data_IF_510904943066
#
_entry.id   IF_510904943066
#
_cell.length_a   1.000
_cell.length_b   1.000
_cell.length_c   1.000
_cell.angle_alpha   90.00
_cell.angle_beta   90.00
_cell.angle_gamma   90.00
#
_symmetry.space_group_name_H-M   'P 1'
#
loop_
_entity.id
_entity.type
_entity.pdbx_description
1 polymer ?
#
# COMPACT_ATOMS: atom_id res chain seq x y z
N UNK A 1 5.60 22.18 -21.24
CA UNK A 1 4.98 21.93 -20.00
C UNK A 1 5.00 20.84 -20.23
N UNK A 2 5.01 20.10 -18.71
CA UNK A 2 4.80 18.68 -18.61
C UNK A 2 3.97 18.51 -17.15
N UNK A 3 2.49 18.23 -17.89
CA UNK A 3 0.99 18.21 -17.48
C UNK A 3 0.73 16.42 -16.71
N UNK A 4 0.26 16.72 -15.68
CA UNK A 4 -0.22 15.76 -15.10
C UNK A 4 -1.36 15.38 -15.69
N UNK A 5 -1.27 13.87 -16.76
CA UNK A 5 -2.48 13.95 -17.14
C UNK A 5 -3.64 13.37 -16.59
N UNK A 6 -2.82 12.15 -15.40
CA UNK A 6 -3.98 11.71 -14.33
C UNK A 6 -3.03 11.69 -13.03
N UNK A 7 -3.86 12.30 -11.84
CA UNK A 7 -3.02 12.33 -10.23
C UNK A 7 -2.72 10.96 -9.68
N UNK A 8 -3.45 10.03 -10.02
CA UNK A 8 -3.30 8.52 -9.72
C UNK A 8 -2.77 7.45 -10.83
N UNK A 9 -1.89 7.91 -11.33
CA UNK A 9 -1.26 7.29 -12.76
C UNK A 9 0.61 7.01 -12.33
N UNK A 10 1.41 6.18 -12.45
CA UNK A 10 2.59 6.36 -13.05
C UNK A 10 3.21 6.86 -11.64
N UNK A 11 4.49 7.98 -12.05
CA UNK A 11 5.04 8.13 -10.71
C UNK A 11 4.53 9.49 -9.94
N UNK A 12 3.19 9.75 -10.06
CA UNK A 12 2.71 10.48 -9.33
C UNK A 12 1.92 10.01 -8.00
N UNK A 13 1.53 8.99 -8.28
CA UNK A 13 0.96 7.91 -7.38
C UNK A 13 2.21 7.26 -5.84
N UNK A 14 3.66 7.81 -6.18
CA UNK A 14 4.84 8.06 -5.16
C UNK A 14 4.00 9.32 -3.86
N UNK A 15 3.89 10.01 -5.00
CA UNK A 15 3.91 11.28 -4.17
C UNK A 15 2.56 11.31 -3.32
N UNK A 16 1.31 10.89 -3.78
CA UNK A 16 -0.13 11.02 -3.60
C UNK A 16 0.42 9.90 -1.94
N UNK A 17 0.60 8.51 -2.20
CA UNK A 17 1.02 7.62 -1.24
C UNK A 17 2.10 8.57 0.12
N UNK A 18 2.82 9.13 0.04
CA UNK A 18 4.00 9.29 1.03
C UNK A 18 3.11 10.87 1.58
N UNK A 19 2.24 11.26 1.05
CA UNK A 19 1.11 13.23 1.57
C UNK A 19 0.02 11.64 2.39
N UNK A 20 -0.75 10.59 1.88
CA UNK A 20 -2.04 10.09 2.60
C UNK A 20 -1.11 9.58 3.97
N UNK A 21 0.21 8.52 3.83
CA UNK A 21 0.68 7.35 4.43
C UNK A 21 1.05 8.54 5.69
N UNK A 22 1.76 9.63 5.33
CA UNK A 22 1.88 10.41 6.75
C UNK A 22 1.71 11.79 7.18
N UNK A 23 -0.07 11.79 6.50
CA UNK A 23 -0.85 12.33 7.09
C UNK A 23 -1.41 12.63 8.43
N UNK A 24 -1.49 13.63 9.25
CA UNK A 24 -1.70 15.00 9.03
C UNK A 24 -0.37 15.79 8.77
N UNK A 25 0.93 15.34 8.61
CA UNK A 25 1.89 15.79 8.38
C UNK A 25 1.72 16.98 7.09
N UNK A 26 2.59 18.49 7.45
CA UNK A 26 2.82 18.86 6.04
C UNK A 26 3.95 19.00 5.71
N UNK A 27 4.16 18.50 4.27
CA UNK A 27 5.41 18.65 4.04
C UNK A 27 6.34 18.95 3.12
N UNK A 28 7.02 20.10 3.09
CA UNK A 28 7.93 20.62 1.54
C UNK A 28 8.34 20.11 0.87
N UNK A 29 8.78 20.20 -0.27
CA UNK A 29 8.25 19.56 -1.61
C UNK A 29 9.85 18.87 -1.81
N UNK A 30 10.73 19.45 -0.77
CA UNK A 30 12.04 18.46 -0.62
C UNK A 30 12.00 17.14 -0.13
N UNK A 31 11.31 17.12 1.12
CA UNK A 31 10.83 16.35 1.90
C UNK A 31 9.98 15.05 1.23
N UNK A 32 8.84 15.23 0.20
CA UNK A 32 8.23 14.54 -0.67
C UNK A 32 8.97 14.23 -1.99
N UNK A 33 10.42 14.89 -2.38
CA UNK A 33 11.23 14.15 -2.73
C UNK A 33 11.85 13.30 -2.46
N UNK A 34 12.76 13.12 -1.21
CA UNK A 34 13.25 12.56 -0.37
C UNK A 34 12.46 10.93 -0.09
N UNK A 35 11.51 11.24 0.19
CA UNK A 35 10.13 9.92 0.51
C UNK A 35 9.89 9.48 -0.33
N UNK A 36 9.46 9.79 -1.46
CA UNK A 36 8.52 9.64 -2.66
C UNK A 36 9.65 8.77 -3.72
N UNK A 37 11.12 9.78 -3.68
CA UNK A 37 11.97 9.09 -4.69
C UNK A 37 11.73 9.40 -6.26
N UNK A 38 11.66 11.26 -6.06
CA UNK A 38 10.57 11.81 -7.43
C UNK A 38 11.87 13.06 -7.15
N UNK A 39 12.08 13.15 -8.56
CA UNK A 39 12.88 14.98 -8.68
C UNK A 39 11.90 15.96 -8.41
N UNK A 40 12.25 16.90 -8.10
CA UNK A 40 11.64 18.26 -7.18
C UNK A 40 10.58 19.09 -8.56
N UNK A 41 11.04 18.82 -10.01
CA UNK A 41 10.14 19.84 -11.18
C UNK A 41 8.85 18.90 -11.08
N UNK A 42 8.99 17.01 -10.65
CA UNK A 42 7.72 16.33 -10.59
C UNK A 42 6.97 16.58 -9.37
N UNK A 43 7.81 16.52 -8.45
CA UNK A 43 6.89 17.33 -7.18
C UNK A 43 5.97 18.57 -7.37
N UNK A 44 6.54 19.46 -7.83
CA UNK A 44 6.25 20.60 -7.95
C UNK A 44 4.99 20.36 -8.61
N UNK A 45 4.79 20.23 -9.86
CA UNK A 45 3.82 19.97 -10.81
C UNK A 45 3.08 19.21 -10.14
N UNK A 46 2.68 17.57 -9.47
CA UNK A 46 1.90 17.30 -8.53
C UNK A 46 1.45 18.13 -7.48
N UNK A 47 2.55 18.94 -6.68
CA UNK A 47 2.01 19.80 -5.71
C UNK A 47 0.91 20.81 -6.47
N UNK A 48 1.23 21.00 -7.75
CA UNK A 48 -0.08 22.46 -8.42
C UNK A 48 -0.61 21.82 -8.78
N UNK A 49 -1.06 20.73 -9.25
CA UNK A 49 -2.04 19.79 -9.85
C UNK A 49 -3.58 19.73 -8.46
N UNK A 50 -2.70 18.72 -6.92
CA UNK A 50 -3.32 18.49 -5.78
C UNK A 50 -4.08 20.46 -5.42
N UNK A 51 -3.14 21.24 -5.44
CA UNK A 51 -4.00 22.82 -5.20
C UNK A 51 -4.95 22.89 -6.41
N UNK A 52 -4.84 23.09 -7.68
CA UNK A 52 -5.87 23.66 -8.68
C UNK A 52 -6.85 22.62 -7.62
N UNK A 53 -7.17 21.40 -7.30
CA UNK A 53 -7.77 20.81 -7.36
C UNK A 53 -8.30 20.49 -6.02
N UNK A 54 -8.27 21.82 -5.47
CA UNK A 54 -8.59 21.98 -4.21
C UNK A 54 -8.31 20.84 -3.07
N UNK A 55 -7.46 19.86 -3.29
CA UNK A 55 -7.17 18.62 -2.62
C UNK A 55 -5.59 19.44 -1.47
N UNK A 56 -5.19 20.12 -1.65
CA UNK A 56 -4.18 20.71 -0.72
C UNK A 56 -4.62 21.68 -0.99
N UNK A 57 -3.13 22.23 -0.14
CA UNK A 57 -2.86 24.31 0.29
C UNK A 57 -1.24 24.10 0.57
N UNK A 58 -1.09 24.91 0.13
CA UNK A 58 0.32 25.35 0.42
C UNK A 58 0.49 26.42 1.86
N UNK A 59 1.24 26.15 2.80
CA UNK A 59 1.30 26.59 3.88
C UNK A 59 2.22 27.99 3.95
N UNK A 60 1.93 29.04 4.37
CA UNK A 60 2.87 30.28 3.67
C UNK A 60 3.95 30.36 4.95
N UNK A 61 4.05 29.90 6.06
CA UNK A 61 5.56 30.12 6.83
C UNK A 61 6.38 29.16 6.23
N UNK A 62 6.30 27.89 6.08
CA UNK A 62 7.02 26.28 6.01
C UNK A 62 7.07 26.33 4.15
N UNK A 63 6.07 26.84 3.19
CA UNK A 63 6.26 26.47 1.89
C UNK A 63 5.90 25.33 1.80
N UNK A 64 5.24 24.38 2.94
CA UNK A 64 5.02 22.85 2.86
C UNK A 64 3.34 22.88 2.00
N UNK A 65 3.56 21.42 1.99
CA UNK A 65 1.83 21.48 1.55
C UNK A 65 1.00 20.28 2.31
N UNK A 66 0.19 20.91 2.21
CA UNK A 66 -1.14 20.28 3.32
C UNK A 66 -2.08 19.65 2.50
N UNK A 67 -2.52 18.46 2.80
CA UNK A 67 -3.76 17.94 2.48
C UNK A 67 -5.05 18.33 3.01
N UNK A 68 -5.73 18.86 2.29
CA UNK A 68 -6.74 19.26 2.42
C UNK A 68 -8.32 18.45 3.29
N UNK A 69 -8.26 17.73 1.65
CA UNK A 69 -9.65 16.31 1.83
C UNK A 69 -8.61 15.30 1.68
N UNK A 70 -8.13 14.35 2.66
CA UNK A 70 -7.55 13.17 2.56
C UNK A 70 -8.19 12.16 2.62
N UNK A 71 -9.50 11.93 2.75
CA UNK A 71 -10.47 10.88 2.31
C UNK A 71 -11.05 10.97 1.26
N UNK A 72 -11.36 12.35 0.16
CA UNK A 72 -11.55 12.35 -0.81
C UNK A 72 -10.07 11.92 -1.79
N UNK A 73 -8.67 12.23 -1.22
CA UNK A 73 -7.47 11.37 -2.12
C UNK A 73 -7.54 10.31 -2.17
N UNK A 74 -7.84 9.91 -0.90
CA UNK A 74 -8.23 8.28 -0.64
C UNK A 74 -8.17 7.48 -1.69
N UNK A 75 -10.12 8.04 -1.21
CA UNK A 75 -11.41 7.27 -2.29
C UNK A 75 -10.75 7.40 -4.11
N UNK A 76 -10.36 8.50 -4.14
CA UNK A 76 -10.52 8.67 -5.79
C UNK A 76 -9.00 7.85 -6.20
N UNK A 77 -8.21 7.58 -5.44
CA UNK A 77 -7.28 6.96 -5.46
C UNK A 77 -7.20 5.21 -5.69
N UNK A 78 -7.90 4.72 -4.73
CA UNK A 78 -8.57 3.64 -4.41
C UNK A 78 -9.58 3.48 -5.37
N UNK A 79 -10.80 4.14 -5.94
CA UNK A 79 -11.44 3.61 -7.07
C UNK A 79 -10.83 3.53 -8.42
N UNK A 80 -10.03 4.20 -9.30
CA UNK A 80 -9.03 3.78 -10.26
C UNK A 80 -7.84 2.80 -9.79
N UNK A 81 -7.74 1.76 -8.80
CA UNK A 81 -6.90 0.66 -8.60
C UNK A 81 -7.50 0.03 -8.74
N UNK A 82 -7.11 -1.24 -9.79
CA UNK A 82 -7.30 -2.45 -9.75
C UNK A 82 -6.30 -3.53 -9.51
N UNK A 83 -6.34 -3.76 -7.87
CA UNK A 83 -5.15 -5.06 -7.43
C UNK A 83 -4.96 -6.32 -8.70
N UNK A 84 -5.79 -6.59 -8.69
CA UNK A 84 -5.97 -7.99 -9.99
C UNK A 84 -5.65 -7.98 -11.45
N UNK A 85 -6.00 -6.66 -12.07
CA UNK A 85 -5.39 -6.70 -13.33
C UNK A 85 -4.43 -5.65 -13.61
N UNK A 86 -3.84 -5.34 -12.23
CA UNK A 86 -2.78 -3.92 -12.24
C UNK A 86 -0.83 -4.96 -12.21
N UNK A 87 -1.79 -6.13 -11.62
CA UNK A 87 -0.21 -7.13 -10.68
C UNK A 87 -0.04 -8.35 -11.47
N UNK A 88 1.46 -8.58 -11.36
CA UNK A 88 1.76 -9.71 -12.45
C UNK A 88 1.96 -10.70 -10.93
N UNK A 89 1.25 -11.60 -10.86
CA UNK A 89 1.26 -12.56 -9.81
C UNK A 89 2.05 -13.78 -10.00
N UNK A 90 2.82 -14.27 -9.03
CA UNK A 90 3.32 -15.76 -9.32
C UNK A 90 2.67 -16.67 -8.12
N UNK A 91 2.61 -17.64 -8.16
CA UNK A 91 1.55 -18.95 -7.72
C UNK A 91 2.17 -19.75 -6.93
N UNK A 92 1.76 -20.54 -5.88
CA UNK A 92 2.59 -21.49 -5.01
C UNK A 92 0.96 -22.13 -4.15
N UNK A 93 1.54 -23.26 -3.79
CA UNK A 93 0.94 -23.90 -2.93
C UNK A 93 1.48 -23.89 -1.13
N UNK A 94 1.17 -23.70 -0.31
CA UNK A 94 1.99 -23.94 1.02
C UNK A 94 0.69 -25.11 1.38
N UNK A 95 0.84 -26.59 2.60
CA UNK A 95 0.22 -27.15 2.91
C UNK A 95 0.05 -26.59 4.37
N UNK A 96 0.21 -25.64 4.47
CA UNK A 96 -0.16 -25.01 6.10
C UNK A 96 -1.70 -24.22 5.69
N UNK A 97 -2.81 -25.03 6.54
CA UNK A 97 -4.15 -24.32 5.95
C UNK A 97 -3.99 -23.54 7.01
N UNK A 98 -3.84 -23.57 8.11
CA UNK A 98 -3.62 -22.48 9.01
C UNK A 98 -2.92 -21.26 8.88
N UNK A 99 -4.24 -20.22 8.28
CA UNK A 99 -3.55 -18.70 7.87
C UNK A 99 -2.68 -17.79 9.24
N UNK A 100 -3.31 -17.97 10.59
CA UNK A 100 -2.12 -17.76 11.06
C UNK A 100 -0.88 -18.41 11.91
N UNK A 101 -0.80 -19.86 11.21
CA UNK A 101 0.33 -19.87 11.14
C UNK A 101 1.12 -20.40 10.13
N UNK A 102 0.79 -20.15 9.32
CA UNK A 102 1.49 -19.52 7.74
C UNK A 102 2.12 -18.38 7.93
N UNK A 103 1.10 -17.09 8.39
CA UNK A 103 1.91 -16.17 9.34
C UNK A 103 3.36 -16.20 9.68
N UNK A 104 2.75 -16.81 10.49
CA UNK A 104 3.91 -17.70 12.20
C UNK A 104 5.25 -17.99 10.90
N UNK A 105 5.40 -18.86 10.36
CA UNK A 105 6.87 -19.00 9.32
C UNK A 105 7.35 -17.84 8.66
N UNK A 106 6.94 -16.57 8.76
CA UNK A 106 7.75 -15.12 8.07
C UNK A 106 8.48 -15.11 9.70
N UNK A 107 7.81 -14.82 10.86
CA UNK A 107 8.42 -14.20 11.92
C UNK A 107 9.79 -14.70 11.97
N UNK A 108 10.59 -13.49 12.58
CA UNK A 108 12.20 -13.77 12.32
C UNK A 108 12.99 -14.17 12.07
N UNK A 109 12.47 -14.81 10.27
CA UNK A 109 13.38 -15.23 9.15
C UNK A 109 13.72 -13.73 8.45
N UNK A 110 15.02 -13.89 8.18
CA UNK A 110 15.79 -13.21 7.15
C UNK A 110 15.40 -13.30 5.66
N UNK A 111 14.61 -12.46 5.50
CA UNK A 111 14.39 -12.81 3.71
C UNK A 111 13.99 -11.63 2.90
N UNK A 112 13.90 -11.44 1.82
CA UNK A 112 13.79 -10.41 1.00
C UNK A 112 12.60 -9.58 1.58
N UNK A 113 12.93 -7.73 1.05
CA UNK A 113 11.50 -6.95 1.28
C UNK A 113 9.99 -8.00 1.06
N UNK A 114 9.16 -7.80 1.76
CA UNK A 114 7.96 -8.39 1.54
C UNK A 114 6.60 -7.50 2.01
N UNK A 115 5.74 -7.62 2.21
CA UNK A 115 4.43 -7.53 3.10
C UNK A 115 2.93 -7.68 2.90
N UNK A 116 2.36 -8.30 3.65
CA UNK A 116 0.81 -8.45 3.36
C UNK A 116 0.21 -7.42 2.94
N UNK A 117 -0.59 -7.79 1.99
CA UNK A 117 -1.71 -7.22 1.50
C UNK A 117 -3.03 -7.60 1.31
N UNK A 118 -3.95 -7.27 0.61
CA UNK A 118 -5.69 -7.40 0.37
C UNK A 118 -6.52 -7.90 1.37
N UNK A 119 -6.79 -9.12 1.27
CA UNK A 119 -7.41 -9.86 2.67
C UNK A 119 -6.23 -10.60 3.87
N UNK A 120 -5.05 -10.97 3.40
CA UNK A 120 -4.26 -11.24 4.36
C UNK A 120 -3.73 -10.45 5.13
N UNK A 121 -3.33 -9.13 4.53
CA UNK A 121 -3.33 -7.85 5.10
C UNK A 121 -4.42 -7.26 6.27
N UNK A 122 -5.44 -7.46 5.57
CA UNK A 122 -6.68 -6.65 6.35
C UNK A 122 -6.93 -7.83 7.36
N UNK A 123 -6.95 -8.87 7.32
CA UNK A 123 -7.13 -10.32 8.49
C UNK A 123 -5.78 -9.40 9.40
N UNK A 124 -4.67 -9.47 9.35
CA UNK A 124 -3.60 -8.23 10.64
C UNK A 124 -3.87 -7.54 10.53
N UNK A 125 -4.40 -6.52 10.36
CA UNK A 125 -4.28 -4.96 10.89
C UNK A 125 -5.79 -4.75 11.32
N UNK A 126 -7.11 -5.34 10.82
CA UNK A 126 -8.88 -5.33 11.44
C UNK A 126 -9.38 -6.35 10.90
N UNK A 127 -9.21 -7.65 11.99
CA UNK A 127 -9.88 -8.70 11.64
C UNK A 127 -11.70 -8.61 11.58
N UNK A 128 -11.84 -8.74 9.96
CA UNK A 128 -13.05 -8.34 9.49
C UNK A 128 -13.06 -9.85 8.58
N UNK A 129 -12.66 -10.04 7.50
CA UNK A 129 -12.80 -10.99 6.41
C UNK A 129 -11.79 -11.97 6.85
N UNK A 130 -11.84 -13.08 6.70
CA UNK A 130 -10.85 -14.59 6.82
C UNK A 130 -10.63 -14.58 5.44
N UNK A 131 -9.47 -14.50 4.74
CA UNK A 131 -9.05 -15.19 3.34
C UNK A 131 -8.91 -16.66 2.69
N UNK A 132 -9.61 -16.65 1.87
CA UNK A 132 -9.36 -18.27 0.98
C UNK A 132 -7.79 -18.25 0.73
N UNK A 133 -6.87 -17.55 0.09
CA UNK A 133 -6.00 -17.34 -0.19
C UNK A 133 -5.03 -15.76 -0.06
N UNK A 134 -3.37 -16.21 0.38
CA UNK A 134 -2.89 -14.84 1.11
C UNK A 134 -2.05 -14.68 -0.06
N UNK A 135 -2.13 -13.37 0.13
CA UNK A 135 -1.22 -12.36 -1.14
C UNK A 135 -0.33 -11.35 -0.12
N UNK A 136 1.15 -11.59 -1.10
CA UNK A 136 1.88 -10.05 -0.46
C UNK A 136 2.46 -9.84 -1.75
N UNK A 137 3.09 -8.49 -1.22
CA UNK A 137 3.94 -7.84 -2.33
C UNK A 137 5.75 -8.45 -2.25
N UNK A 138 6.14 -8.41 -2.94
CA UNK A 138 7.64 -8.86 -3.43
C UNK A 138 8.37 -7.74 -4.28
N UNK A 139 9.41 -7.56 -4.61
CA UNK A 139 10.18 -7.12 -5.43
C UNK A 139 10.21 -7.55 -6.65
N UNK A 140 10.65 -8.81 -6.75
CA UNK A 140 10.64 -9.48 -8.24
C UNK A 140 10.36 -10.87 -7.87
N UNK A 141 10.11 -11.14 -9.49
CA UNK A 141 10.32 -13.33 -8.94
C UNK A 141 11.77 -13.56 -8.79
N UNK A 142 12.41 -13.27 -8.21
CA UNK A 142 13.94 -13.99 -8.03
C UNK A 142 12.93 -13.72 -6.04
N UNK A 143 12.86 -12.85 -5.68
CA UNK A 143 12.70 -13.18 -4.05
C UNK A 143 11.30 -13.42 -3.90
N UNK A 144 10.68 -13.85 -4.53
CA UNK A 144 9.27 -14.88 -4.58
C UNK A 144 10.13 -16.17 -4.62
N UNK A 145 11.09 -16.49 -5.71
CA UNK A 145 11.64 -17.63 -5.51
C UNK A 145 12.46 -17.52 -4.10
N UNK A 146 12.99 -16.50 -3.38
CA UNK A 146 14.05 -17.06 -2.10
C UNK A 146 13.00 -16.90 -0.94
N UNK A 147 11.55 -16.92 -1.38
CA UNK A 147 10.52 -16.95 -0.25
C UNK A 147 10.19 -18.17 -0.37
N UNK A 148 9.71 -19.03 -1.49
CA UNK A 148 9.12 -19.87 -1.68
C UNK A 148 10.24 -21.16 -0.87
N UNK A 149 11.58 -20.73 -1.31
CA UNK A 149 12.46 -22.02 -0.70
C UNK A 149 12.84 -21.51 1.06
N UNK A 150 12.34 -20.60 1.55
CA UNK A 150 12.47 -20.34 3.10
C UNK A 150 10.98 -21.07 3.56
N UNK A 151 9.83 -21.14 3.00
CA UNK A 151 8.70 -21.19 3.68
C UNK A 151 8.26 -23.03 2.81
N UNK A 152 9.26 -23.28 2.03
CA UNK A 152 9.13 -25.01 1.45
C UNK A 152 7.82 -25.34 0.78
N UNK A 153 7.40 -23.92 -0.32
CA UNK A 153 6.23 -23.71 -0.74
C UNK A 153 6.34 -24.45 -2.43
N UNK A 154 5.11 -24.68 -2.59
CA UNK A 154 5.26 -26.14 -4.29
C UNK A 154 4.98 -24.67 -5.18
N UNK A 155 5.60 -24.43 -6.60
CA UNK A 155 5.36 -23.81 -7.13
C UNK A 155 3.78 -24.24 -8.19
N UNK A 156 3.08 -23.74 -8.43
CA UNK A 156 2.29 -24.28 -8.92
C UNK A 156 1.63 -23.00 -10.08
N UNK A 157 0.90 -23.58 -11.76
CA UNK A 157 0.87 -22.70 -12.63
C UNK A 157 -0.30 -21.92 -12.23
N UNK A 158 -1.16 -21.96 -11.94
CA UNK A 158 -2.92 -21.64 -11.45
C UNK A 158 -3.41 -21.73 -10.24
N UNK A 159 -4.16 -20.93 -9.70
CA UNK A 159 -4.87 -21.39 -8.20
C UNK A 159 -4.34 -22.03 -6.85
N UNK A 160 -2.77 -21.12 -6.73
CA UNK A 160 -1.79 -21.59 -5.37
C UNK A 160 -2.88 -20.44 -4.29
N UNK A 161 -2.51 -21.20 -3.14
CA UNK A 161 -3.40 -20.42 -1.83
C UNK A 161 -2.17 -19.47 -1.03
N UNK A 162 -1.19 -19.64 -1.68
CA UNK A 162 0.24 -18.19 -1.50
C UNK A 162 0.52 -17.42 -3.31
N UNK A 163 0.01 -16.27 -3.00
CA UNK A 163 0.32 -14.98 -4.05
C UNK A 163 1.08 -14.23 -3.67
N UNK A 164 2.28 -14.17 -4.50
CA UNK A 164 2.89 -13.32 -4.83
C UNK A 164 3.16 -12.05 -6.08
N UNK A 165 2.65 -11.25 -5.21
CA UNK A 165 2.17 -9.61 -6.16
C UNK A 165 3.78 -9.33 -6.27
N UNK A 166 3.96 -9.30 -7.63
CA UNK A 166 5.47 -8.38 -7.86
C UNK A 166 5.01 -7.02 -7.87
N UNK A 167 5.74 -6.36 -6.74
CA UNK A 167 5.69 -4.62 -6.91
C UNK A 167 6.25 -3.94 -8.03
N UNK A 168 4.95 -3.60 -9.06
CA UNK A 168 5.69 -2.08 -10.38
C UNK A 168 6.75 -1.21 -9.66
N UNK A 169 6.45 -0.60 -8.43
CA UNK A 169 7.30 0.72 -7.88
C UNK A 169 7.92 -0.13 -6.32
N UNK A 170 8.36 0.17 -5.94
CA UNK A 170 9.13 0.34 -4.54
C UNK A 170 8.70 0.83 -3.10
N UNK A 171 8.10 2.04 -4.17
CA UNK A 171 6.59 2.79 -3.28
C UNK A 171 5.83 2.18 -3.00
N UNK A 172 5.11 0.95 -3.27
CA UNK A 172 4.26 -0.36 -2.14
C UNK A 172 4.50 -0.19 -0.82
N UNK A 173 5.59 -0.45 -0.24
CA UNK A 173 6.44 -0.76 0.87
C UNK A 173 6.73 0.55 1.66
N UNK A 174 6.71 1.89 0.87
CA UNK A 174 6.37 2.94 2.07
C UNK A 174 4.84 2.93 3.22
N UNK A 175 5.45 3.10 4.08
CA UNK A 175 4.45 2.94 4.91
C UNK A 175 4.62 1.65 6.05
N UNK A 176 4.65 0.64 5.31
CA UNK A 176 4.59 -0.80 5.72
C UNK A 176 4.77 -0.68 7.14
N UNK A 177 4.16 -1.67 7.82
CA UNK A 177 4.73 -1.71 9.29
C UNK A 177 4.30 -3.37 9.93
N UNK A 178 4.77 -3.79 10.99
CA UNK A 178 5.18 -4.79 11.25
C UNK A 178 3.91 -5.19 12.17
N UNK A 179 3.09 -5.89 12.44
CA UNK A 179 2.35 -6.66 12.95
C UNK A 179 2.40 -7.88 13.57
N UNK A 180 2.32 -8.12 14.71
CA UNK A 180 2.89 -9.44 15.48
C UNK A 180 4.11 -10.13 14.75
N UNK A 181 5.16 -9.68 13.95
CA UNK A 181 6.48 -10.08 13.82
C UNK A 181 6.13 -10.03 12.25
N UNK A 182 5.56 -9.66 11.51
CA UNK A 182 5.46 -10.10 10.30
C UNK A 182 4.90 -8.49 9.18
N UNK A 183 5.62 -7.89 7.98
CA UNK A 183 5.27 -6.96 7.39
C UNK A 183 3.65 -7.00 6.95
N UNK A 184 3.26 -5.65 6.97
CA UNK A 184 1.76 -5.53 6.38
C UNK A 184 2.24 -4.12 5.62
N UNK A 185 1.33 -3.99 4.42
CA UNK A 185 1.35 -2.89 4.00
C UNK A 185 0.75 -1.48 4.27
N UNK A 186 1.00 -0.16 4.17
CA UNK A 186 0.49 0.53 4.65
C UNK A 186 -1.04 0.68 4.92
N UNK A 187 -1.87 1.07 5.84
CA UNK A 187 -2.76 0.96 6.08
C UNK A 187 -3.99 1.72 4.60
N UNK A 188 -3.05 2.80 4.65
CA UNK A 188 -3.29 3.33 2.73
C UNK A 188 -3.06 2.51 2.06
N UNK A 189 -2.52 1.58 1.87
CA UNK A 189 -1.61 1.32 0.20
C UNK A 189 -2.88 -0.18 0.82
N UNK A 190 -3.19 -0.54 1.98
CA UNK A 190 -3.99 -1.73 2.13
C UNK A 190 -5.54 -1.18 1.61
N UNK A 191 -6.32 -0.17 1.79
CA UNK A 191 -7.40 -0.01 1.60
C UNK A 191 -7.62 0.05 0.03
N UNK A 192 -6.33 1.41 -0.71
CA UNK A 192 -6.48 0.88 -2.34
C UNK A 192 -6.21 -0.60 -3.23
N UNK A 193 -5.91 -1.28 -2.09
CA UNK A 193 -5.50 -3.03 -2.73
C UNK A 193 -7.42 -3.35 -2.68
N UNK A 194 -7.51 -3.34 -1.52
CA UNK A 194 -9.08 -3.89 -1.32
C UNK A 194 -9.97 -3.45 -1.42
N UNK A 195 -10.23 -2.10 -2.20
CA UNK A 195 -11.59 -1.67 -2.30
C UNK A 195 -12.14 -1.62 -3.56
N UNK A 196 -11.57 -2.43 -4.54
CA UNK A 196 -11.93 -3.06 -5.55
C UNK A 196 -11.66 -4.64 -5.42
N UNK A 197 -11.05 -5.09 -4.92
CA UNK A 197 -10.54 -6.47 -4.86
C UNK A 197 -11.85 -7.21 -4.52
N UNK A 198 -12.02 -8.29 -5.38
CA UNK A 198 -13.38 -9.45 -5.62
C UNK A 198 -13.29 -9.80 -3.70
N UNK A 199 -14.58 -10.53 -3.96
CA UNK A 199 -15.21 -11.20 -2.81
C UNK A 199 -15.45 -9.88 -1.42
N UNK A 200 -15.11 -10.37 -0.41
CA UNK A 200 -15.32 -9.13 0.68
C UNK A 200 -14.36 -8.42 0.62
N UNK A 201 -13.86 -7.43 -0.42
CA UNK A 201 -12.81 -6.73 -0.44
C UNK A 201 -13.15 -5.11 0.06
N UNK A 202 -14.05 -4.82 -0.49
CA UNK A 202 -14.98 -3.95 0.56
C UNK A 202 -15.21 -3.68 1.44
N UNK A 203 -15.99 -4.64 1.93
CA UNK A 203 -15.86 -4.89 3.37
C UNK A 203 -14.71 -4.37 4.28
N UNK A 204 -14.02 -5.87 3.45
CA UNK A 204 -12.76 -5.26 4.62
C UNK A 204 -11.86 -3.89 4.19
N UNK A 205 -11.91 -3.17 3.57
CA UNK A 205 -11.85 -2.23 2.94
C UNK A 205 -12.18 -0.50 3.98
N UNK A 206 -13.56 -1.18 4.34
CA UNK A 206 -14.12 -0.34 5.11
C UNK A 206 -13.87 -0.52 6.73
N UNK A 207 -13.69 -1.50 6.93
CA UNK A 207 -12.96 -2.05 8.31
C UNK A 207 -11.43 -1.11 8.24
N UNK A 208 -10.71 -1.46 7.64
CA UNK A 208 -9.58 -0.89 7.17
C UNK A 208 -10.22 0.95 7.35
N UNK A 209 -10.40 1.20 6.76
CA UNK A 209 -10.77 2.87 6.40
C UNK A 209 -11.05 3.23 8.29
N UNK A 210 -11.67 2.61 9.14
CA UNK A 210 -11.78 3.13 10.53
C UNK A 210 -10.70 2.76 10.99
N UNK A 211 -9.47 1.98 10.71
CA UNK A 211 -8.34 2.61 11.27
C UNK A 211 -7.74 3.73 10.98
N UNK A 212 -7.98 3.94 9.38
CA UNK A 212 -7.32 4.88 8.92
C UNK A 212 -7.53 6.39 9.54
N UNK A 213 -8.99 6.54 9.70
CA UNK A 213 -9.57 7.73 10.49
C UNK A 213 -9.24 7.60 11.98
N UNK A 214 -8.74 6.49 12.58
CA UNK A 214 -8.70 6.99 14.08
C UNK A 214 -7.15 7.56 13.97
N UNK A 215 -6.33 7.04 13.06
CA UNK A 215 -4.53 6.86 13.44
C UNK A 215 -5.04 8.48 12.76
N UNK A 216 -5.28 8.92 12.04
CA UNK A 216 -5.55 10.44 11.38
C UNK A 216 -6.17 10.80 12.47
N UNK A 217 -7.32 10.80 13.23
CA UNK A 217 -7.63 11.77 14.16
C UNK A 217 -6.72 11.89 15.64
N UNK A 218 -5.79 11.16 15.72
CA UNK A 218 -5.11 11.11 17.18
C UNK A 218 -3.90 11.95 16.40
N UNK A 219 -3.34 11.73 15.72
CA UNK A 219 -1.99 12.67 14.54
C UNK A 219 -2.53 14.00 14.74
N UNK A 220 -3.95 14.55 14.91
CA UNK A 220 -3.94 15.82 14.64
C UNK A 220 -4.17 17.01 15.73
N UNK A 221 -4.44 15.91 17.05
CA UNK A 221 -4.46 15.96 18.61
C UNK A 221 -2.83 16.55 19.30
N UNK A 222 -1.87 15.94 18.67
CA UNK A 222 -0.56 15.51 19.16
C UNK A 222 -0.20 16.78 18.05
#
# INVERSE_FOLDING_TARGET
MTEVRSLFAGKSIKIIRVLLVDYPAELTLREICEKAGVSLRWASVVAKALIRENLALRESQKSALRIMAPFDLLKRWATVNNFVANTKFVDYYSKEEDITKFFGQFKGKKGPEYAFTVLAGGLLTSPFVRPTNVHLYVKSEEDAKKWTRLLDLVPVEKNGNVKFAIAESPGVFYGAKEIDGVRVVSDVQLYVDLLNYPARGEEAAQAVLKVIEKRWKQAKVD
#
